data_IF_755804103064
#
_entry.id   IF_755804103064
#
_cell.length_a   1.000
_cell.length_b   1.000
_cell.length_c   1.000
_cell.angle_alpha   90.00
_cell.angle_beta   90.00
_cell.angle_gamma   90.00
#
_symmetry.space_group_name_H-M   'P 1'
#
loop_
_entity.id
_entity.type
_entity.pdbx_description
1 polymer ?
#
# COMPACT_ATOMS: atom_id res chain seq x y z
N UNK A 1 -21.16 -4.13 0.11
CA UNK A 1 -20.87 -2.89 0.75
C UNK A 1 -19.30 -2.64 -0.12
N UNK A 2 -18.93 -1.91 -0.51
CA UNK A 2 -17.89 -1.72 -1.53
C UNK A 2 -17.15 -0.94 -0.60
N UNK A 3 -15.57 -0.77 -1.45
CA UNK A 3 -14.62 0.16 -0.74
C UNK A 3 -13.89 0.39 -1.70
N UNK A 4 -13.38 1.96 -1.52
CA UNK A 4 -12.51 2.77 -2.25
C UNK A 4 -11.21 2.45 -1.75
N UNK A 5 -10.26 2.15 -2.11
CA UNK A 5 -8.60 1.49 -0.99
C UNK A 5 -7.50 2.51 -2.39
N UNK A 6 -7.19 3.64 -1.29
CA UNK A 6 -5.84 3.64 -1.55
C UNK A 6 -4.60 3.00 -1.15
N UNK A 7 -4.06 2.53 -2.09
CA UNK A 7 -2.48 2.18 -0.92
C UNK A 7 -1.03 3.53 -1.05
N UNK A 8 -1.14 3.91 -0.43
CA UNK A 8 -0.13 5.00 0.02
C UNK A 8 1.04 4.41 1.28
N UNK A 9 2.21 4.39 1.07
CA UNK A 9 3.12 4.33 2.34
C UNK A 9 3.58 5.75 3.15
N UNK A 10 3.37 5.40 3.83
CA UNK A 10 4.32 6.38 4.86
C UNK A 10 5.25 5.89 5.74
N UNK A 11 6.13 6.36 6.23
CA UNK A 11 6.89 5.71 7.22
C UNK A 11 6.70 5.46 8.75
N UNK A 12 6.23 4.24 9.53
CA UNK A 12 5.64 4.18 10.55
C UNK A 12 3.88 4.35 9.94
N UNK A 13 3.54 4.37 8.96
CA UNK A 13 2.51 4.35 8.89
C UNK A 13 1.89 3.12 7.98
N UNK A 14 0.58 2.27 8.23
CA UNK A 14 -0.09 1.18 7.35
C UNK A 14 -0.26 1.73 5.55
N UNK A 15 -0.53 1.05 5.04
CA UNK A 15 -0.23 1.35 3.40
C UNK A 15 -1.74 1.65 3.16
N UNK A 16 -2.81 1.08 4.02
CA UNK A 16 -4.21 0.59 3.36
C UNK A 16 -5.13 1.58 3.57
N UNK A 17 -5.79 2.85 3.03
CA UNK A 17 -6.50 3.89 3.47
C UNK A 17 -7.78 3.47 2.90
N UNK A 18 -8.96 3.42 3.66
CA UNK A 18 -10.14 3.37 2.97
C UNK A 18 -11.32 3.78 4.55
N UNK A 19 -12.66 4.20 4.16
CA UNK A 19 -13.70 4.41 5.03
C UNK A 19 -14.34 2.52 5.72
N UNK A 20 -14.30 2.56 6.94
CA UNK A 20 -14.65 1.46 7.33
C UNK A 20 -15.89 1.73 8.38
N UNK A 21 -17.12 1.28 7.93
CA UNK A 21 -18.42 1.99 9.09
C UNK A 21 -18.28 1.59 10.40
N UNK A 22 -17.05 0.37 10.69
CA UNK A 22 -17.08 0.32 11.91
C UNK A 22 -15.67 1.16 13.02
N UNK A 23 -14.99 1.87 12.15
CA UNK A 23 -13.66 2.33 12.19
C UNK A 23 -13.77 3.65 12.18
N UNK A 24 -12.84 4.39 13.37
CA UNK A 24 -13.16 5.88 13.17
C UNK A 24 -12.21 6.22 12.30
N UNK A 25 -10.70 5.66 12.15
CA UNK A 25 -9.76 5.93 11.57
C UNK A 25 -9.75 5.54 9.94
N UNK A 26 -8.97 6.19 8.97
CA UNK A 26 -9.09 5.37 7.37
C UNK A 26 -7.67 4.92 7.09
N UNK A 27 -6.75 4.71 8.26
CA UNK A 27 -6.06 3.92 8.24
C UNK A 27 -6.53 2.62 8.61
N UNK A 28 -5.49 1.19 7.91
CA UNK A 28 -5.84 -0.30 8.34
C UNK A 28 -4.39 -0.66 8.18
N UNK A 29 -4.15 -1.66 9.17
CA UNK A 29 -2.78 -2.69 8.74
C UNK A 29 -3.26 -3.31 7.70
N UNK A 30 -2.00 -4.12 7.20
CA UNK A 30 -2.00 -4.91 6.11
C UNK A 30 -2.70 -6.08 6.25
N UNK A 31 -3.35 -6.43 7.88
CA UNK A 31 -3.80 -8.17 8.23
C UNK A 31 -4.98 -7.67 8.27
N UNK A 32 -5.42 -6.26 8.65
CA UNK A 32 -7.03 -5.79 8.86
C UNK A 32 -7.50 -5.85 7.26
N UNK A 33 -6.37 -5.06 6.58
CA UNK A 33 -6.85 -5.06 4.95
C UNK A 33 -6.98 -6.31 4.45
N UNK A 34 -6.41 -7.56 4.81
CA UNK A 34 -6.63 -8.85 4.34
C UNK A 34 -8.05 -9.53 4.41
N UNK A 35 -8.24 -9.44 6.15
CA UNK A 35 -9.59 -9.58 6.44
C UNK A 35 -10.42 -8.91 5.83
N UNK A 36 -11.03 -7.21 5.72
CA UNK A 36 -11.91 -6.74 5.24
C UNK A 36 -12.27 -7.07 3.88
N UNK A 37 -10.82 -6.90 3.45
CA UNK A 37 -11.07 -7.43 1.61
C UNK A 37 -10.60 -8.19 0.97
N UNK A 38 -10.96 -9.37 1.95
CA UNK A 38 -10.40 -10.73 1.61
C UNK A 38 -9.60 -11.43 0.85
N UNK A 39 -8.24 -10.76 1.24
CA UNK A 39 -6.94 -11.03 0.32
C UNK A 39 -6.72 -12.19 0.60
N UNK A 40 -5.94 -13.01 -0.32
CA UNK A 40 -5.26 -14.46 -0.09
C UNK A 40 -3.96 -14.08 1.29
N UNK A 41 -3.80 -14.87 2.00
CA UNK A 41 -2.72 -14.89 2.91
C UNK A 41 -1.10 -15.46 2.34
N UNK A 42 -1.29 -15.31 0.95
CA UNK A 42 -0.05 -14.97 0.02
C UNK A 42 0.11 -13.73 -0.23
N UNK A 43 -1.16 -13.07 -0.60
CA UNK A 43 -0.69 -11.56 -1.00
C UNK A 43 -0.53 -10.47 0.09
N UNK A 44 -1.18 -10.63 1.58
CA UNK A 44 -0.87 -10.38 2.23
C UNK A 44 0.76 -10.50 2.84
N UNK A 45 0.89 -11.40 2.58
CA UNK A 45 2.74 -11.59 3.05
C UNK A 45 3.68 -10.83 2.05
N UNK A 46 2.98 -10.80 1.15
CA UNK A 46 3.92 -10.04 -0.75
C UNK A 46 3.85 -8.47 -0.12
N UNK A 47 2.55 -8.10 0.50
CA UNK A 47 2.27 -6.95 0.90
C UNK A 47 3.51 -6.35 1.89
N UNK A 48 3.27 -7.21 3.22
CA UNK A 48 3.92 -6.99 4.20
C UNK A 48 5.67 -7.11 3.61
N UNK A 49 6.35 -8.05 2.92
CA UNK A 49 7.63 -7.53 2.23
C UNK A 49 7.93 -6.26 1.79
N UNK A 50 7.08 -5.99 0.46
CA UNK A 50 6.85 -4.68 0.20
C UNK A 50 6.66 -3.46 1.12
N UNK A 51 6.07 -3.40 2.22
CA UNK A 51 6.11 -2.48 2.71
C UNK A 51 7.55 -2.33 3.51
N UNK A 52 7.30 -3.55 4.22
CA UNK A 52 9.02 -3.62 5.17
C UNK A 52 10.01 -3.24 4.39
N UNK A 53 10.04 -3.23 2.90
CA UNK A 53 11.78 -2.82 2.16
C UNK A 53 11.36 -1.36 2.07
N UNK A 54 10.18 -0.70 2.02
CA UNK A 54 10.19 1.05 1.99
C UNK A 54 10.83 1.48 3.61
N UNK A 55 10.05 0.59 4.24
CA UNK A 55 10.45 0.93 6.18
C UNK A 55 11.82 1.14 6.49
N UNK A 56 12.37 0.17 5.59
CA UNK A 56 14.57 0.08 5.78
C UNK A 56 14.84 1.45 5.10
N UNK A 57 14.47 2.19 4.16
CA UNK A 57 14.75 3.03 3.94
C UNK A 57 14.89 4.29 4.66
N UNK A 58 14.07 3.90 6.13
CA UNK A 58 13.91 5.25 7.06
C UNK A 58 15.04 5.82 7.57
N UNK A 59 15.83 7.07 7.43
CA UNK A 59 17.27 7.07 7.88
C UNK A 59 16.46 7.80 9.54
N UNK A 60 16.92 6.92 10.78
CA UNK A 60 16.62 7.37 11.81
C UNK A 60 17.14 8.60 12.59
N UNK A 61 18.64 8.75 11.87
CA UNK A 61 19.29 10.23 12.45
C UNK A 61 18.63 11.30 11.60
N UNK A 62 18.29 11.41 10.59
CA UNK A 62 17.50 12.70 9.47
C UNK A 62 16.34 11.42 8.91
N UNK A 63 15.28 11.92 8.96
CA UNK A 63 14.20 11.24 8.47
C UNK A 63 14.07 11.92 6.91
N UNK A 64 14.24 13.39 6.99
CA UNK A 64 14.47 14.21 5.40
C UNK A 64 15.28 13.59 4.51
N UNK A 65 16.50 12.36 5.07
CA UNK A 65 17.21 12.15 4.26
C UNK A 65 17.03 10.32 3.74
N UNK A 66 16.04 10.24 4.20
CA UNK A 66 15.51 8.84 4.16
C UNK A 66 15.08 8.40 2.70
N UNK A 67 15.77 7.77 1.77
CA UNK A 67 15.96 7.44 0.27
C UNK A 67 16.02 5.84 0.08
N UNK A 68 15.72 5.44 -1.24
CA UNK A 68 16.15 4.24 -1.79
C UNK A 68 17.62 4.00 -1.97
N UNK A 69 18.86 3.43 -1.63
CA UNK A 69 19.85 3.22 -1.90
C UNK A 69 20.36 3.71 -3.70
N UNK A 70 19.45 3.50 -4.45
CA UNK A 70 19.65 3.61 -5.65
C UNK A 70 18.11 4.00 -6.50
N UNK A 71 18.48 5.15 -7.24
CA UNK A 71 17.01 4.90 -8.31
C UNK A 71 16.16 4.36 -8.41
N UNK A 72 17.47 2.81 -9.18
CA UNK A 72 16.49 1.58 -9.46
C UNK A 72 15.90 0.52 -8.77
N UNK A 73 16.20 0.89 -7.60
CA UNK A 73 15.38 0.02 -6.37
C UNK A 73 14.36 0.68 -6.59
N UNK A 74 14.36 1.93 -6.43
CA UNK A 74 13.24 3.27 -6.06
C UNK A 74 12.35 2.74 -7.11
N UNK A 75 12.54 2.63 -8.36
CA UNK A 75 11.93 2.01 -9.37
C UNK A 75 11.10 0.84 -9.91
N UNK A 76 11.94 -0.14 -9.39
CA UNK A 76 11.41 -1.47 -8.92
C UNK A 76 10.58 -1.52 -7.69
N UNK A 77 10.79 -1.07 -6.98
CA UNK A 77 9.61 -0.99 -5.65
C UNK A 77 8.62 -0.52 -6.46
N UNK A 78 8.58 0.60 -6.93
CA UNK A 78 7.31 1.80 -7.47
C UNK A 78 6.56 0.72 -8.49
N UNK A 79 7.30 -0.19 -9.21
CA UNK A 79 6.53 -0.99 -10.30
C UNK A 79 5.79 -2.20 -9.67
N UNK A 80 7.20 -2.80 -8.64
CA UNK A 80 6.18 -4.54 -7.74
C UNK A 80 5.18 -3.71 -6.90
N UNK A 81 4.85 -2.50 -6.36
CA UNK A 81 3.81 -2.21 -5.41
C UNK A 81 2.14 -1.99 -6.33
N UNK A 82 2.68 -1.40 -7.62
CA UNK A 82 1.61 -1.31 -8.79
C UNK A 82 1.32 -2.78 -9.03
N UNK A 83 1.71 -3.77 -9.23
CA UNK A 83 1.64 -5.02 -9.38
C UNK A 83 0.92 -5.86 -8.37
N UNK A 84 1.39 -5.53 -7.09
CA UNK A 84 0.56 -5.79 -6.03
C UNK A 84 -0.76 -5.14 -5.87
N UNK A 85 -1.10 -3.62 -5.95
CA UNK A 85 -2.42 -3.59 -6.35
C UNK A 85 -3.24 -3.63 -7.68
N UNK A 86 -2.50 -4.06 -8.35
CA UNK A 86 -3.60 -4.86 -9.24
C UNK A 86 -3.95 -6.02 -8.86
N UNK A 87 -3.18 -6.78 -8.30
CA UNK A 87 -3.60 -7.99 -7.47
C UNK A 87 -4.56 -7.70 -6.40
N UNK A 88 -4.18 -7.09 -5.42
CA UNK A 88 -5.64 -6.18 -4.70
C UNK A 88 -6.72 -6.02 -5.24
N UNK A 89 -7.04 -5.24 -6.09
CA UNK A 89 -8.49 -5.15 -7.01
C UNK A 89 -8.52 -6.06 -7.46
N UNK A 90 -7.69 -7.55 -7.48
CA UNK A 90 -8.41 -8.62 -8.62
C UNK A 90 -8.70 -9.49 -7.67
N UNK A 91 -8.65 -9.86 -6.47
CA UNK A 91 -8.56 -10.84 -5.67
C UNK A 91 -10.11 -10.83 -5.03
N UNK A 92 -10.29 -9.22 -4.78
CA UNK A 92 -11.44 -8.74 -3.76
C UNK A 92 -12.66 -8.59 -4.52
N UNK A 93 -13.32 -9.04 -3.83
CA UNK A 93 -15.01 -8.87 -4.52
C UNK A 93 -15.68 -7.62 -4.09
N UNK A 94 -15.06 -7.00 -2.99
CA UNK A 94 -15.68 -6.09 -2.27
C UNK A 94 -15.26 -4.39 -2.65
N UNK A 95 -13.94 -4.26 -3.45
CA UNK A 95 -13.17 -2.80 -4.03
C UNK A 95 -14.38 -2.90 -5.01
N UNK A 96 -14.44 -1.61 -5.44
CA UNK A 96 -14.86 -0.60 -6.32
C UNK A 96 -13.67 0.30 -7.40
N UNK A 97 -13.32 0.09 -6.53
CA UNK A 97 -11.72 1.55 -6.94
C UNK A 97 -10.47 0.90 -6.32
N UNK A 98 -9.20 0.93 -7.03
CA UNK A 98 -7.94 0.87 -6.17
C UNK A 98 -7.14 2.07 -6.80
N UNK A 99 -6.82 2.89 -5.99
CA UNK A 99 -5.56 3.94 -6.15
C UNK A 99 -4.49 3.60 -5.83
N UNK A 100 -3.53 3.73 -6.41
CA UNK A 100 -1.65 3.13 -5.86
C UNK A 100 -1.39 4.32 -5.90
N UNK A 101 -0.84 4.85 -4.96
CA UNK A 101 0.35 6.54 -4.45
C UNK A 101 1.59 5.93 -4.32
N UNK A 102 2.33 4.77 -4.53
CA UNK A 102 3.63 4.21 -3.85
C UNK A 102 3.82 5.04 -2.53
N UNK A 103 4.85 5.77 -2.26
CA UNK A 103 4.66 6.71 -1.15
C UNK A 103 4.70 8.52 -1.37
N UNK A 104 3.85 8.10 -2.31
CA UNK A 104 3.30 9.50 -2.69
C UNK A 104 4.03 10.26 -3.86
N UNK A 105 4.99 9.24 -4.52
CA UNK A 105 5.84 9.53 -6.02
C UNK A 105 4.69 9.41 -6.81
N UNK A 106 3.54 9.26 -7.28
CA UNK A 106 2.20 8.27 -8.07
C UNK A 106 1.51 9.21 -8.08
N UNK A 107 1.32 9.56 -9.29
CA UNK A 107 0.32 11.13 -9.21
C UNK A 107 -1.15 10.70 -8.85
N UNK A 108 -1.73 11.35 -8.04
CA UNK A 108 -3.06 11.65 -7.52
C UNK A 108 -4.15 10.91 -8.86
N UNK A 109 -5.17 9.86 -8.63
CA UNK A 109 -6.12 9.56 -9.57
C UNK A 109 -5.72 8.51 -10.71
N UNK A 110 -4.23 7.87 -10.23
CA UNK A 110 -3.87 7.00 -11.19
C UNK A 110 -4.62 5.76 -10.53
N UNK A 111 -5.99 5.71 -11.09
CA UNK A 111 -6.20 4.19 -10.76
C UNK A 111 -5.51 2.95 -11.74
N UNK A 112 -5.81 1.86 -10.65
CA UNK A 112 -5.28 1.03 -11.10
C UNK A 112 -6.05 -0.02 -11.78
N UNK A 113 -7.72 -0.26 -10.69
CA UNK A 113 -8.60 -0.79 -11.79
C UNK A 113 -10.00 -0.07 -10.76
#
# INVERSE_FOLDING_TARGET
MSYDVTLLVGYGEYPFYYDHPRDETTDHSIEEAGEDLGLSAELVRELWVWDDEFQQTYNPIDGRRSAFPAAEAERSWVERGRGLAERVGRESAVIARIEYRGFGGVAPGTCVF
#
